data_IF_875242833363
#
_entry.id   IF_875242833363
#
_cell.length_a   1.000
_cell.length_b   1.000
_cell.length_c   1.000
_cell.angle_alpha   90.00
_cell.angle_beta   90.00
_cell.angle_gamma   90.00
#
_symmetry.space_group_name_H-M   'P 1'
#
loop_
_entity.id
_entity.type
_entity.pdbx_description
1 polymer ?
#
# COMPACT_ATOMS: atom_id res chain seq x y z
N UNK A 1 19.08 -8.05 -16.22
CA UNK A 1 19.51 -7.61 -15.00
C UNK A 1 19.49 -6.02 -15.02
N UNK A 2 18.59 -5.07 -15.85
CA UNK A 2 18.24 -4.03 -15.89
C UNK A 2 16.92 -3.46 -16.39
N UNK A 3 16.29 -4.05 -17.21
CA UNK A 3 14.75 -3.34 -17.86
C UNK A 3 14.20 -3.91 -16.21
N UNK A 4 13.86 -4.93 -15.89
CA UNK A 4 12.98 -5.85 -14.77
C UNK A 4 12.71 -4.42 -13.62
N UNK A 5 14.37 -4.74 -13.10
CA UNK A 5 14.44 -3.49 -11.98
C UNK A 5 13.79 -2.50 -11.96
N UNK A 6 13.79 -1.84 -13.42
CA UNK A 6 13.81 -0.04 -13.67
C UNK A 6 12.07 0.16 -13.61
N UNK A 7 11.56 -1.32 -14.36
CA UNK A 7 10.18 -1.04 -14.68
C UNK A 7 9.33 -1.52 -13.31
N UNK A 8 9.88 -2.56 -12.44
CA UNK A 8 9.44 -2.80 -10.98
C UNK A 8 9.65 -1.36 -10.58
N UNK A 9 10.38 -0.68 -9.81
CA UNK A 9 10.64 0.66 -9.45
C UNK A 9 9.97 1.55 -9.46
N UNK A 10 9.36 1.94 -10.94
CA UNK A 10 8.66 2.60 -11.66
C UNK A 10 7.37 2.61 -10.74
N UNK A 11 6.75 1.24 -11.18
CA UNK A 11 5.36 0.71 -10.47
C UNK A 11 5.34 0.92 -8.78
N UNK A 12 6.36 0.97 -8.13
CA UNK A 12 6.36 0.82 -6.62
C UNK A 12 6.29 2.21 -6.74
N UNK A 13 7.64 3.58 -7.32
CA UNK A 13 6.68 4.77 -7.02
C UNK A 13 6.13 5.38 -7.14
N UNK A 14 4.81 5.48 -8.06
CA UNK A 14 3.03 5.23 -8.28
C UNK A 14 2.28 4.80 -7.27
N UNK A 15 2.70 3.39 -6.74
CA UNK A 15 2.28 2.90 -5.51
C UNK A 15 2.20 3.77 -4.65
N UNK A 16 3.47 4.06 -4.24
CA UNK A 16 3.95 4.54 -2.88
C UNK A 16 3.31 6.25 -3.28
N UNK A 17 3.19 6.89 -4.06
CA UNK A 17 2.24 8.44 -4.20
C UNK A 17 1.35 8.26 -4.17
N UNK A 18 0.47 7.25 -4.21
CA UNK A 18 -1.21 6.79 -4.15
C UNK A 18 -1.65 6.51 -2.67
N UNK A 19 -0.60 5.80 -2.03
CA UNK A 19 -0.88 5.58 -0.35
C UNK A 19 0.05 7.17 0.35
N UNK A 20 0.79 8.14 -0.59
CA UNK A 20 0.85 8.81 0.40
C UNK A 20 -0.17 9.98 0.49
N UNK A 21 -0.77 10.11 -0.65
CA UNK A 21 -1.99 10.63 -1.12
C UNK A 21 -2.91 11.07 -0.34
N UNK A 22 -3.61 9.43 -0.30
CA UNK A 22 -4.24 9.29 0.89
C UNK A 22 -3.96 9.11 2.06
N UNK A 23 -2.91 9.08 2.80
CA UNK A 23 -2.33 9.50 4.25
C UNK A 23 -2.64 10.39 4.42
N UNK A 24 -2.39 11.84 3.59
CA UNK A 24 -2.97 13.27 3.64
C UNK A 24 -3.41 13.72 3.60
N UNK A 25 -4.63 13.40 2.62
CA UNK A 25 -5.81 13.52 2.54
C UNK A 25 -6.65 12.91 3.76
N UNK A 26 -6.25 11.81 3.90
CA UNK A 26 -7.42 11.23 5.60
C UNK A 26 -6.24 10.85 6.52
N UNK A 27 -6.08 11.91 7.36
CA UNK A 27 -4.97 11.54 8.28
C UNK A 27 -5.12 10.45 9.58
N UNK A 28 -6.46 10.75 9.84
CA UNK A 28 -7.55 9.91 10.76
C UNK A 28 -8.22 8.98 10.58
N UNK A 29 -8.02 8.25 8.78
CA UNK A 29 -8.43 6.81 8.60
C UNK A 29 -7.43 6.01 9.32
N UNK A 30 -8.19 4.92 9.61
CA UNK A 30 -7.48 3.41 10.21
C UNK A 30 -6.87 2.75 8.85
N UNK A 31 -5.92 1.99 9.57
CA UNK A 31 -5.29 1.23 8.70
C UNK A 31 -6.49 0.63 7.65
N UNK A 32 -7.42 -0.17 7.78
CA UNK A 32 -8.56 -0.53 7.29
C UNK A 32 -9.07 0.00 6.60
N UNK A 33 -9.17 1.42 6.70
CA UNK A 33 -9.74 2.32 5.59
C UNK A 33 -9.07 2.01 4.09
N UNK A 34 -7.43 2.57 4.60
CA UNK A 34 -6.68 2.40 3.10
C UNK A 34 -6.55 0.96 2.59
N UNK A 35 -6.86 -0.05 2.88
CA UNK A 35 -6.77 -1.42 2.34
C UNK A 35 -8.18 -1.24 1.34
N UNK A 36 -9.09 -1.08 2.00
CA UNK A 36 -10.07 -0.87 1.32
C UNK A 36 -10.05 0.39 0.19
N UNK A 37 -9.25 1.60 0.06
CA UNK A 37 -9.21 2.12 -0.50
C UNK A 37 -8.22 2.12 -1.40
N UNK A 38 -7.08 0.88 -1.66
CA UNK A 38 -6.29 0.14 -2.40
C UNK A 38 -7.33 -0.65 -3.25
N UNK A 39 -8.33 -1.46 -2.45
CA UNK A 39 -8.68 -2.74 -3.06
C UNK A 39 -9.34 -2.02 -4.13
N UNK A 40 -10.12 -1.12 -3.80
CA UNK A 40 -10.96 -0.75 -4.27
C UNK A 40 -10.15 0.70 -5.80
N UNK A 41 -9.76 1.36 -5.76
CA UNK A 41 -8.51 1.99 -6.33
C UNK A 41 -8.04 0.89 -7.64
N UNK A 42 -6.97 0.23 -7.41
CA UNK A 42 -7.00 -1.19 -8.21
C UNK A 42 -7.21 -1.83 -8.45
N UNK A 43 -8.77 -2.54 -8.31
CA UNK A 43 -9.76 -2.96 -7.92
C UNK A 43 -8.68 -5.03 -7.56
N UNK A 44 -8.63 -4.44 -6.41
CA UNK A 44 -7.93 -5.79 -5.69
C UNK A 44 -8.88 -6.53 -4.51
N UNK A 45 -7.59 -7.23 -3.67
CA UNK A 45 -8.41 -8.08 -2.58
C UNK A 45 -7.27 -8.13 -1.49
N UNK A 46 -6.94 -7.31 -1.18
CA UNK A 46 -5.84 -7.04 -0.20
C UNK A 46 -6.61 -6.95 1.03
N UNK A 47 -5.90 -7.92 2.01
CA UNK A 47 -6.47 -8.14 3.47
C UNK A 47 -5.12 -7.71 4.50
N UNK A 48 -5.94 -6.46 5.38
CA UNK A 48 -5.23 -5.85 6.38
C UNK A 48 -4.52 -6.60 6.89
N UNK A 49 -3.25 -6.93 7.45
CA UNK A 49 -2.84 -7.85 8.86
C UNK A 49 -3.58 -7.67 10.13
N UNK A 50 -4.21 -8.21 10.40
CA UNK A 50 -4.87 -7.68 11.76
C UNK A 50 -3.76 -8.14 12.80
N UNK A 51 -3.25 -6.82 13.79
CA UNK A 51 -2.40 -6.76 14.74
C UNK A 51 -3.52 -6.48 15.71
N UNK A 52 -3.59 -7.27 16.95
CA UNK A 52 -4.45 -7.36 17.43
C UNK A 52 -5.52 -6.01 18.25
N UNK A 53 -6.51 -5.13 17.08
CA UNK A 53 -7.55 -4.37 17.05
C UNK A 53 -6.57 -3.44 17.52
N UNK A 54 -5.37 -2.61 17.30
CA UNK A 54 -4.95 -1.24 17.53
C UNK A 54 -5.73 -0.83 16.21
N UNK A 55 -6.09 0.86 16.86
CA UNK A 55 -7.02 1.85 16.84
C UNK A 55 -5.98 2.24 15.24
N UNK A 56 -4.74 1.77 15.27
CA UNK A 56 -3.67 2.34 14.03
C UNK A 56 -3.78 2.94 12.95
N UNK A 57 -4.06 4.22 13.39
CA UNK A 57 -4.34 5.34 12.30
C UNK A 57 -3.36 4.55 10.87
N UNK A 58 -3.27 4.91 9.46
CA UNK A 58 -2.61 4.96 8.02
C UNK A 58 -1.89 5.68 8.25
N UNK A 59 -1.88 6.79 8.88
CA UNK A 59 -0.71 8.05 9.17
C UNK A 59 0.31 7.36 10.42
N UNK A 60 -0.45 6.50 11.31
CA UNK A 60 1.14 6.00 12.49
C UNK A 60 1.13 4.83 12.06
N UNK A 61 0.77 3.84 11.69
CA UNK A 61 1.35 2.65 11.27
C UNK A 61 2.30 2.63 10.31
N UNK A 62 2.06 3.89 9.31
CA UNK A 62 3.15 4.10 7.64
C UNK A 62 3.83 5.04 8.32
N UNK A 63 4.37 5.81 9.06
CA UNK A 63 5.26 6.84 9.68
C UNK A 63 5.94 6.04 10.51
N UNK A 64 5.38 5.48 11.66
CA UNK A 64 6.35 4.57 12.50
C UNK A 64 6.93 3.47 12.24
N UNK A 65 6.10 2.53 11.24
CA UNK A 65 6.81 1.39 10.73
C UNK A 65 6.97 1.26 8.92
N UNK A 66 8.15 1.80 8.69
CA UNK A 66 8.65 1.54 7.49
C UNK A 66 8.35 0.49 7.25
N UNK A 67 9.13 -0.75 7.70
CA UNK A 67 8.63 -1.84 7.34
C UNK A 67 7.21 -2.64 6.78
N UNK A 68 6.08 -1.69 7.39
CA UNK A 68 4.87 -1.96 6.76
C UNK A 68 4.14 -1.18 5.61
N UNK A 69 4.98 0.10 5.55
CA UNK A 69 4.52 0.99 4.29
C UNK A 69 5.27 0.22 3.26
N UNK A 70 6.93 -0.29 3.57
CA UNK A 70 7.32 -1.16 1.62
C UNK A 70 6.59 -2.87 2.00
N UNK A 71 6.52 -3.09 3.02
CA UNK A 71 5.10 -4.46 2.85
C UNK A 71 4.14 -4.40 1.65
N UNK A 72 3.18 -3.14 2.04
CA UNK A 72 1.68 -2.68 1.35
C UNK A 72 2.48 -2.65 -0.02
N UNK A 73 3.05 -1.77 -0.33
CA UNK A 73 3.75 -1.31 -1.40
C UNK A 73 4.01 -2.72 -2.26
N UNK A 74 4.71 -3.15 -1.79
CA UNK A 74 5.70 -4.85 -1.94
C UNK A 74 4.25 -5.90 -2.95
N UNK A 75 3.03 -5.85 -1.79
CA UNK A 75 2.26 -6.67 -1.94
C UNK A 75 1.06 -6.19 -3.08
N UNK A 76 0.86 -4.58 -2.81
CA UNK A 76 0.21 -4.46 -3.99
C UNK A 76 0.82 -4.18 -5.74
N UNK A 77 1.91 -4.46 -5.62
CA UNK A 77 2.90 -4.37 -6.39
C UNK A 77 2.38 -5.73 -7.61
N UNK A 78 2.87 -6.98 -6.36
CA UNK A 78 2.79 -8.17 -7.01
C UNK A 78 1.29 -8.84 -7.17
N UNK A 79 0.02 -7.95 -6.05
CA UNK A 79 -0.90 -8.37 -6.99
C UNK A 79 -1.39 -7.84 -8.61
N UNK A 80 -0.99 -6.40 -8.69
CA UNK A 80 -1.29 -6.06 -9.81
C UNK A 80 -0.46 -6.90 -11.30
N UNK A 81 0.45 -7.43 -11.04
CA UNK A 81 1.69 -7.88 -11.57
C UNK A 81 1.06 -8.96 -11.74
N UNK A 82 0.11 -9.91 -10.80
CA UNK A 82 -0.56 -11.13 -11.37
C UNK A 82 -1.97 -10.47 -11.90
N UNK A 83 -2.52 -9.36 -12.11
CA UNK A 83 -3.54 -9.45 -12.39
C UNK A 83 -2.95 -9.12 -14.22
N UNK A 84 -1.98 -8.36 -14.55
CA UNK A 84 -1.97 -8.05 -15.42
C UNK A 84 -0.65 -9.14 -16.60
N UNK A 85 -0.38 -10.06 -15.57
CA UNK A 85 0.28 -11.54 -16.51
C UNK A 85 -0.51 -12.40 -16.69
#
# INVERSE_FOLDING_TARGET
MKQEDSFKNFFKEQIKEVIQNYIKENPNRQRQDLYDYLNEHYDLNLTAYDYDGGSDYAKVALNTEKWEYDYVVDKVFEELKKKYS
#
